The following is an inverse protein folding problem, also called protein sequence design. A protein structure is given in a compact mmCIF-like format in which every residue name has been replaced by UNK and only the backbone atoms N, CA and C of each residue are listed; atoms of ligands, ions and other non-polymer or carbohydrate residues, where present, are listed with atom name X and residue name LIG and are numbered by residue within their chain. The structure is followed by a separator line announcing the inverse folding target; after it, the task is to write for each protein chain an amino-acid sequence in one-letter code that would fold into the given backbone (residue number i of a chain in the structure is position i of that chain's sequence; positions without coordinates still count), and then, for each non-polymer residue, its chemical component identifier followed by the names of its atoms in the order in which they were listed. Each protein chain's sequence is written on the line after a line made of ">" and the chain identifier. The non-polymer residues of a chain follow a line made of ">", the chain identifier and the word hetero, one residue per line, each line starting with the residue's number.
data_IF_692484853080
#
_entry.id   IF_692484853080
#
_cell.length_a   1.000
_cell.length_b   1.000
_cell.length_c   1.000
_cell.angle_alpha   90.00
_cell.angle_beta   90.00
_cell.angle_gamma   90.00
#
_symmetry.space_group_name_H-M   'P 1'
#
loop_
_entity.id
_entity.type
_entity.pdbx_description
1 polymer ?
#
# COMPACT_ATOMS: atom_id res chain seq x y z
N UNK A 1 -7.82 -13.64 3.27
CA UNK A 1 -7.96 -12.78 4.40
C UNK A 1 -8.71 -11.42 3.03
N UNK A 2 -7.62 -10.88 2.40
CA UNK A 2 -8.66 -9.94 1.29
C UNK A 2 -9.35 -9.93 0.71
N UNK A 3 -10.15 -9.14 0.29
CA UNK A 3 -11.59 -9.37 -0.85
C UNK A 3 -11.64 -7.63 -1.57
N UNK A 4 -11.09 -6.86 -1.03
CA UNK A 4 -11.16 -5.77 -1.59
C UNK A 4 -10.51 -4.91 -1.43
N UNK A 5 -9.97 -4.17 -2.45
CA UNK A 5 -9.30 -2.82 -2.62
C UNK A 5 -9.93 -2.02 -2.90
N UNK A 6 -8.89 -0.31 -2.10
CA UNK A 6 -9.33 0.96 -2.59
C UNK A 6 -8.22 1.57 -3.51
N UNK A 7 -8.38 1.58 -4.84
CA UNK A 7 -7.44 2.53 -5.66
C UNK A 7 -7.81 3.63 -5.78
N UNK A 8 -6.31 4.46 -5.52
CA UNK A 8 -6.48 5.92 -5.63
C UNK A 8 -5.30 5.86 -6.91
N UNK A 9 -5.88 6.44 -8.33
CA UNK A 9 -5.59 5.60 -9.63
C UNK A 9 -3.85 6.85 -9.86
N UNK A 10 -2.57 6.28 -10.22
CA UNK A 10 -1.36 6.57 -10.28
C UNK A 10 -0.98 5.96 -11.16
N UNK A 11 0.33 6.49 -12.44
CA UNK A 11 0.78 5.60 -13.45
C UNK A 11 1.90 4.98 -13.03
N UNK A 12 2.47 4.81 -11.69
CA UNK A 12 2.99 3.95 -10.71
C UNK A 12 2.34 3.37 -10.45
N UNK A 13 1.44 2.90 -9.57
CA UNK A 13 0.43 1.95 -9.09
C UNK A 13 -0.42 1.27 -10.17
N UNK A 14 0.05 1.59 -11.14
CA UNK A 14 -0.83 0.57 -12.93
C UNK A 14 -1.00 -0.63 -12.44
N UNK A 15 0.41 -1.14 -12.24
CA UNK A 15 1.06 -2.66 -12.69
C UNK A 15 0.26 -3.08 -11.83
N UNK A 16 0.32 -3.16 -10.73
CA UNK A 16 -0.49 -3.52 -9.00
C UNK A 16 -2.24 -3.19 -9.14
N UNK A 17 -3.05 -1.86 -9.65
CA UNK A 17 -4.27 -1.84 -10.21
C UNK A 17 -4.67 -2.70 -11.23
N UNK A 18 -4.20 -2.98 -12.26
CA UNK A 18 -4.62 -4.24 -13.15
C UNK A 18 -4.61 -5.58 -12.88
N UNK A 19 -3.10 -5.83 -11.73
CA UNK A 19 -3.29 -6.82 -11.26
C UNK A 19 -4.19 -7.31 -10.10
N UNK A 20 -4.91 -6.29 -9.90
CA UNK A 20 -5.74 -6.76 -8.82
C UNK A 20 -7.57 -6.00 -9.64
N UNK A 21 -7.29 -5.37 -10.45
CA UNK A 21 -8.54 -5.57 -12.10
C UNK A 21 -9.01 -7.03 -12.37
N UNK A 22 -7.70 -7.79 -12.62
CA UNK A 22 -7.54 -9.12 -13.01
C UNK A 22 -8.24 -10.33 -12.19
N UNK A 23 -8.21 -9.86 -11.13
CA UNK A 23 -8.39 -11.64 -10.09
C UNK A 23 -9.48 -11.65 -9.72
N UNK A 24 -10.17 -12.40 -9.90
CA UNK A 24 -11.73 -12.78 -9.79
C UNK A 24 -12.01 -12.76 -8.06
N UNK A 25 -11.44 -12.98 -7.52
CA UNK A 25 -12.01 -13.36 -5.98
C UNK A 25 -11.14 -11.65 -5.22
N UNK A 26 -11.07 -10.52 -5.74
CA UNK A 26 -10.96 -9.05 -5.34
C UNK A 26 -11.83 -8.55 -5.90
N UNK A 27 -12.26 -7.38 -5.04
CA UNK A 27 -13.01 -6.37 -5.75
C UNK A 27 -12.36 -4.82 -5.81
N UNK A 28 -12.67 -4.41 -6.91
CA UNK A 28 -11.97 -2.57 -6.57
C UNK A 28 -12.87 -1.75 -6.56
N UNK A 29 -12.30 -0.84 -5.45
CA UNK A 29 -13.19 0.27 -5.29
C UNK A 29 -12.30 1.67 -6.31
N UNK A 30 -13.00 2.23 -7.34
CA UNK A 30 -11.53 3.87 -7.84
C UNK A 30 -12.06 4.92 -6.93
N UNK A 31 -11.20 5.60 -5.91
CA UNK A 31 -11.32 6.37 -5.55
C UNK A 31 -10.10 7.92 -5.37
N UNK A 32 -10.18 8.82 -6.10
CA UNK A 32 -9.13 9.77 -6.66
C UNK A 32 -8.98 10.62 -5.67
N UNK A 33 -9.31 10.98 -4.30
CA UNK A 33 -8.80 11.40 -3.48
C UNK A 33 -8.28 10.28 -1.95
N UNK A 34 -7.40 10.55 -1.91
CA UNK A 34 -6.58 9.00 -0.91
C UNK A 34 -6.54 9.20 0.34
N UNK A 35 -6.91 10.47 0.48
CA UNK A 35 -7.53 10.57 2.43
C UNK A 35 -9.25 10.30 2.68
N UNK A 36 -9.84 10.35 1.47
CA UNK A 36 -10.55 9.47 1.94
C UNK A 36 -11.34 8.57 1.12
N UNK A 37 -9.97 7.94 0.62
CA UNK A 37 -9.94 6.67 0.20
C UNK A 37 -9.68 5.57 1.61
N UNK A 38 -8.73 6.27 2.16
CA UNK A 38 -8.38 5.28 3.11
C UNK A 38 -9.37 5.62 4.21
N UNK A 39 -10.31 6.65 4.20
CA UNK A 39 -11.33 6.52 5.51
C UNK A 39 -12.59 5.39 4.63
N UNK A 40 -12.58 5.53 3.54
CA UNK A 40 -13.75 4.56 2.64
C UNK A 40 -13.13 3.20 3.09
N UNK A 41 -11.56 2.86 3.18
CA UNK A 41 -11.33 1.42 3.53
C UNK A 41 -11.69 0.96 4.89
N UNK A 42 -11.08 1.98 5.64
CA UNK A 42 -11.56 1.43 7.66
C UNK A 42 -13.36 1.17 7.20
N UNK A 43 -14.60 1.85 6.78
CA UNK A 43 -14.97 1.50 7.31
C UNK A 43 -15.70 0.79 6.40
N UNK A 44 -15.14 -0.13 4.97
CA UNK A 44 -15.14 -1.59 4.74
C UNK A 44 -14.94 -2.73 5.59
N UNK A 45 -13.76 -2.25 6.28
CA UNK A 45 -13.27 -3.13 7.39
C UNK A 45 -14.20 -2.77 8.65
N UNK A 46 -14.62 -1.71 8.67
CA UNK A 46 -15.78 -1.96 10.12
C UNK A 46 -16.56 -2.92 9.94
N UNK A 47 -17.33 -2.33 8.59
CA UNK A 47 -18.78 -3.43 8.28
C UNK A 47 -18.63 -4.48 8.13
N UNK A 48 -17.30 -4.94 7.45
CA UNK A 48 -16.95 -6.93 7.15
C UNK A 48 -16.33 -7.34 8.13
N UNK A 49 -15.43 -6.79 8.90
CA UNK A 49 -14.70 -7.43 9.76
C UNK A 49 -12.97 -8.14 8.91
N UNK A 50 -13.22 -7.60 7.98
CA UNK A 50 -12.23 -8.47 6.85
C UNK A 50 -11.23 -7.18 6.76
N UNK A 51 -10.00 -8.20 6.34
CA UNK A 51 -8.66 -7.08 5.76
C UNK A 51 -9.01 -6.31 4.58
N UNK A 52 -8.93 -5.16 4.27
CA UNK A 52 -9.04 -4.68 3.16
C UNK A 52 -7.50 -3.89 2.69
N UNK A 53 -7.50 -3.65 1.56
CA UNK A 53 -5.87 -3.21 0.60
C UNK A 53 -6.53 -1.76 0.71
N UNK A 54 -5.31 -0.54 0.14
CA UNK A 54 -5.40 0.65 -0.17
C UNK A 54 -4.24 0.17 -1.26
N UNK A 55 -4.33 1.52 -1.82
CA UNK A 55 -2.98 1.33 -3.33
C UNK A 55 -3.19 2.90 -3.96
N UNK A 56 -2.37 2.70 -3.65
CA UNK A 56 -1.68 4.75 -3.97
C UNK A 56 -0.31 4.87 -5.15
N UNK A 57 -0.06 6.08 -5.72
CA UNK A 57 0.70 6.01 -6.36
C UNK A 57 1.80 6.91 -5.12
N UNK A 58 3.10 7.32 -5.69
CA UNK A 58 4.14 7.68 -5.11
C UNK A 58 3.76 9.18 -4.41
N UNK A 59 4.63 9.53 -4.08
CA UNK A 59 4.69 11.20 -3.57
C UNK A 59 3.67 11.63 -2.61
N UNK A 60 3.08 12.67 -2.61
CA UNK A 60 1.75 13.05 -1.02
C UNK A 60 0.86 12.02 -1.68
N UNK A 61 0.21 11.59 -2.55
CA UNK A 61 -0.54 10.59 -2.69
C UNK A 61 -0.29 9.16 -1.30
N UNK A 62 0.71 8.97 -0.62
CA UNK A 62 1.00 8.11 0.45
C UNK A 62 0.84 8.91 1.52
N UNK A 63 1.42 10.31 1.30
CA UNK A 63 1.11 10.91 2.74
C UNK A 63 -0.15 11.40 3.10
N UNK A 64 -1.40 11.37 2.25
CA UNK A 64 -2.34 11.88 2.54
C UNK A 64 -3.32 10.11 3.14
N UNK A 65 -2.62 9.09 2.89
CA UNK A 65 -3.19 8.20 3.82
C UNK A 65 -2.91 8.18 5.21
N UNK A 66 -2.07 8.44 5.80
CA UNK A 66 -1.56 8.97 7.06
C UNK A 66 -2.64 9.16 8.26
N UNK A 67 -3.97 9.71 8.00
CA UNK A 67 -5.02 10.09 9.12
C UNK A 67 -5.53 8.42 9.27
N UNK A 68 -6.15 8.08 8.18
CA UNK A 68 -6.57 6.71 7.99
C UNK A 68 -5.43 5.41 8.76
N UNK A 69 -4.38 5.24 8.57
CA UNK A 69 -3.42 4.61 8.88
C UNK A 69 -3.30 5.00 10.18
N UNK A 70 -3.14 6.07 10.81
CA UNK A 70 -3.27 6.27 12.69
C UNK A 70 -4.94 5.67 13.18
N UNK A 71 -6.09 6.15 12.73
CA UNK A 71 -7.22 5.66 13.11
C UNK A 71 -7.20 4.16 13.05
N UNK A 72 -6.38 3.25 11.87
CA UNK A 72 -6.33 1.98 11.70
C UNK A 72 -5.43 1.27 13.10
N UNK A 73 -4.94 2.05 13.03
CA UNK A 73 -4.28 1.64 14.08
C UNK A 73 -4.59 1.73 15.72
N UNK A 74 -5.14 2.72 15.90
CA UNK A 74 -5.41 3.09 17.62
C UNK A 74 -7.28 1.87 17.86
N UNK A 75 -7.82 2.14 16.33
CA UNK A 75 -9.07 1.03 16.15
C UNK A 75 -8.41 -0.46 16.02
N UNK A 76 -7.23 -1.03 16.04
CA UNK A 76 -7.08 -2.21 15.90
C UNK A 76 -7.60 -2.77 14.41
N UNK A 77 -7.13 -2.52 13.47
CA UNK A 77 -8.59 -3.11 12.50
C UNK A 77 -7.15 -3.27 11.26
N UNK A 78 -7.78 -4.11 10.45
CA UNK A 78 -6.47 -4.70 9.72
C UNK A 78 -6.63 -3.80 8.67
N UNK A 79 -5.93 -3.05 7.84
CA UNK A 79 -5.87 -2.18 6.90
C UNK A 79 -4.54 -2.62 6.42
N UNK A 80 -4.32 -2.95 5.30
CA UNK A 80 -3.02 -3.08 4.03
C UNK A 80 -2.70 -1.90 3.82
N UNK A 81 -1.94 -1.23 3.87
CA UNK A 81 -1.55 0.07 2.89
C UNK A 81 -0.20 -0.62 1.74
N UNK A 82 -1.33 -0.12 0.40
CA UNK A 82 0.08 -0.55 -0.59
C UNK A 82 0.80 1.05 -1.79
N UNK A 83 1.91 1.24 -0.94
CA UNK A 83 2.08 2.50 -1.64
C UNK A 83 3.01 1.68 -3.03
N UNK A 84 3.37 3.01 -4.36
CA UNK A 84 4.06 2.51 -5.35
C UNK A 84 5.07 3.79 -5.08
N UNK A 85 6.26 3.37 -5.03
CA UNK A 85 7.65 4.06 -5.44
C UNK A 85 8.62 4.33 -7.25
N UNK A 86 9.07 5.08 -6.87
CA UNK A 86 10.72 5.11 -7.70
C UNK A 86 11.31 3.94 -7.23
N UNK A 87 11.89 3.61 -8.46
CA UNK A 87 13.75 2.67 -7.73
C UNK A 87 14.10 3.24 -6.97
N UNK A 88 14.95 2.25 -6.16
CA UNK A 88 15.72 2.79 -5.59
C UNK A 88 16.71 3.94 -5.75
N UNK A 89 17.52 4.15 -6.81
CA UNK A 89 18.73 4.42 -7.40
C UNK A 89 17.86 5.97 -7.57
N UNK A 90 16.64 6.62 -8.14
CA UNK A 90 15.66 7.26 -8.25
C UNK A 90 15.21 8.19 -7.32
N UNK A 91 15.21 7.60 -6.30
CA UNK A 91 15.68 8.04 -4.74
C UNK A 91 16.02 9.43 -4.24
N UNK A 92 15.69 11.13 -3.70
CA UNK A 92 16.51 11.81 -3.51
C UNK A 92 17.18 12.64 -4.25
N UNK A 93 17.04 12.21 -5.54
CA UNK A 93 17.89 13.11 -6.61
C UNK A 93 16.82 14.38 -6.95
N UNK A 94 16.23 14.90 -6.77
CA UNK A 94 15.19 15.82 -6.98
C UNK A 94 13.96 15.74 -8.25
N UNK A 95 13.93 14.10 -8.51
CA UNK A 95 12.56 13.43 -9.03
C UNK A 95 11.89 14.23 -8.84
N UNK A 96 10.70 14.56 -9.72
CA UNK A 96 9.15 15.04 -9.60
C UNK A 96 8.47 14.30 -8.64
N UNK A 97 7.47 14.38 -8.18
CA UNK A 97 6.72 13.63 -6.83
C UNK A 97 7.44 12.28 -5.83
N UNK A 98 8.90 12.49 -5.85
CA UNK A 98 9.70 11.41 -4.76
C UNK A 98 9.24 12.37 -3.57
N UNK A 99 8.74 11.69 -2.07
CA UNK A 99 9.14 11.98 -1.60
C UNK A 99 9.79 10.45 -0.52
N UNK A 100 10.62 10.76 0.53
CA UNK A 100 11.16 9.58 1.42
C UNK A 100 10.11 8.64 2.19
N UNK A 101 9.44 7.80 1.28
CA UNK A 101 7.96 6.85 1.43
C UNK A 101 8.48 6.17 2.62
N UNK A 102 9.69 5.14 2.65
CA UNK A 102 10.51 4.68 3.38
C UNK A 102 10.33 5.12 4.86
N UNK A 103 9.86 4.30 5.90
CA UNK A 103 9.52 4.65 7.33
C UNK A 103 8.34 5.45 7.60
N UNK A 104 7.76 6.13 6.74
CA UNK A 104 6.62 7.23 6.49
C UNK A 104 5.86 6.93 7.67
N UNK A 105 5.35 5.68 7.71
CA UNK A 105 4.22 5.61 8.65
C UNK A 105 4.89 4.37 9.91
N UNK A 106 6.37 4.66 10.33
CA UNK A 106 6.69 3.74 11.19
C UNK A 106 5.39 4.16 12.50
N UNK A 107 5.65 5.12 13.32
CA UNK A 107 4.52 5.32 14.09
C UNK A 107 3.39 4.62 14.63
N UNK A 108 3.01 4.28 13.20
CA UNK A 108 1.21 3.99 13.37
C UNK A 108 0.81 2.79 12.73
N UNK A 109 2.10 2.10 11.91
CA UNK A 109 2.63 0.46 11.53
C UNK A 109 2.86 -0.66 12.42
N UNK A 110 2.16 -1.89 12.33
CA UNK A 110 2.73 -2.92 13.21
C UNK A 110 4.32 -3.64 12.29
N UNK A 111 4.06 -3.29 11.04
CA UNK A 111 5.11 -3.77 10.21
C UNK A 111 5.15 -3.08 8.98
N UNK A 112 6.37 -2.47 7.95
CA UNK A 112 6.66 -1.95 6.87
C UNK A 112 7.64 -2.95 6.43
N UNK A 113 7.64 -3.21 5.02
CA UNK A 113 8.44 -3.12 4.03
C UNK A 113 8.48 -3.04 3.18
N UNK A 114 10.04 -2.64 2.47
CA UNK A 114 10.19 -2.02 1.52
C UNK A 114 10.35 -2.71 0.04
N UNK A 115 9.98 -3.47 -0.50
CA UNK A 115 10.17 -4.86 -1.69
C UNK A 115 11.31 -4.01 -2.27
N UNK A 116 12.04 -5.24 -2.91
CA UNK A 116 12.85 -5.34 -3.71
C UNK A 116 12.84 -4.95 -5.13
N UNK A 117 13.46 -4.14 -5.91
CA UNK A 117 12.76 -4.13 -7.57
C UNK A 117 12.38 -5.32 -7.90
N UNK A 118 11.69 -5.63 -8.62
CA UNK A 118 11.39 -7.35 -9.37
C UNK A 118 12.13 -7.65 -10.21
N UNK A 119 13.34 -8.52 -9.50
CA UNK A 119 13.96 -9.10 -10.34
C UNK A 119 13.44 -10.82 -10.18
N UNK A 120 14.27 -11.59 -11.40
CA UNK A 120 14.27 -13.26 -11.20
C UNK A 120 15.50 -13.77 -10.54
N UNK A 121 15.99 -12.56 -9.47
CA UNK A 121 17.28 -13.54 -8.73
C UNK A 121 16.88 -14.20 -7.52
N UNK A 122 17.96 -14.92 -6.98
CA UNK A 122 17.11 -15.90 -6.22
C UNK A 122 16.57 -14.95 -4.53
N UNK A 123 18.24 -14.18 -4.56
CA UNK A 123 18.27 -13.54 -3.39
C UNK A 123 16.77 -12.40 -3.29
N UNK A 124 16.49 -11.52 -3.94
CA UNK A 124 15.38 -11.25 -4.16
C UNK A 124 14.08 -11.98 -3.61
N UNK A 125 13.58 -13.26 -4.58
CA UNK A 125 12.73 -14.20 -4.44
C UNK A 125 12.78 -14.80 -2.71
N UNK A 126 14.23 -14.79 -2.05
CA UNK A 126 14.42 -15.56 -0.87
C UNK A 126 14.30 -14.04 0.01
N UNK A 127 14.16 -13.25 -0.17
CA UNK A 127 14.38 -12.07 0.82
C UNK A 127 12.61 -11.76 1.32
N UNK A 128 11.88 -11.44 -0.56
CA UNK A 128 10.32 -11.51 -0.29
C UNK A 128 9.53 -12.25 0.68
N UNK A 129 10.26 -14.02 0.41
CA UNK A 129 9.44 -15.34 1.24
C UNK A 129 10.18 -15.07 2.91
N UNK A 130 11.33 -14.48 3.54
CA UNK A 130 11.68 -14.22 4.49
C UNK A 130 11.11 -13.52 4.78
N UNK A 131 10.77 -12.00 4.47
CA UNK A 131 9.86 -11.18 5.03
C UNK A 131 8.29 -11.28 5.24
N UNK A 132 7.99 -12.26 4.08
CA UNK A 132 6.77 -13.00 4.41
C UNK A 132 6.14 -13.85 6.06
N UNK A 133 6.90 -14.08 6.23
CA UNK A 133 7.38 -15.34 7.46
C UNK A 133 7.17 -14.22 9.00
N UNK A 134 7.78 -13.33 8.57
CA UNK A 134 7.82 -12.27 9.58
C UNK A 134 6.28 -11.51 10.07
N UNK A 135 5.50 -11.45 8.71
CA UNK A 135 4.26 -10.70 8.64
C UNK A 135 2.97 -11.20 8.75
N UNK A 136 3.51 -12.74 8.71
CA UNK A 136 2.32 -13.53 8.92
C UNK A 136 2.33 -13.82 10.67
#
# INVERSE_FOLDING_TARGET
>A
GVREVVISPGSRSTPLALAFEAHSNIKTWIHPDERSAAFFAVGLIKGSERPVAILCTSGTAAANYTPAIAESQISRIPLIVLTSDRPHELRSVGAPQAINQVNMFNNYVSYEFDMPIADDSKETIDAIYYQMQIAS
#
